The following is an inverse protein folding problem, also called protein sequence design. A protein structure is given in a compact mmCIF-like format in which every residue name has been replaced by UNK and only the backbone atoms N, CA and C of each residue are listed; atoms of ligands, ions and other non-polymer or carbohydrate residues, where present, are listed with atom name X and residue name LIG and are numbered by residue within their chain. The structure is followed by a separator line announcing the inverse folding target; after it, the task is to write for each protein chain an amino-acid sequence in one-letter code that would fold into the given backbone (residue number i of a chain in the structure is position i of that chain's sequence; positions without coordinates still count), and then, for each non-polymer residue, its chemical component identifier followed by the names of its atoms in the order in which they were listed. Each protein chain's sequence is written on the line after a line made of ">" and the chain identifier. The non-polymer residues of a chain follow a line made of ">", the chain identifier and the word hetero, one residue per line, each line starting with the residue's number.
data_IF_157809792654
#
_entry.id   IF_157809792654
#
_cell.length_a   1.000
_cell.length_b   1.000
_cell.length_c   1.000
_cell.angle_alpha   90.00
_cell.angle_beta   90.00
_cell.angle_gamma   90.00
#
_symmetry.space_group_name_H-M   'P 1'
#
loop_
_entity.id
_entity.type
_entity.pdbx_description
1 polymer ?
#
# COMPACT_ATOMS: atom_id res chain seq x y z
N UNK A 1 27.01 -23.41 -19.57
CA UNK A 1 26.33 -22.05 -19.24
C UNK A 1 25.10 -22.35 -19.52
N UNK A 2 24.37 -22.28 -18.72
CA UNK A 2 22.69 -22.41 -18.12
C UNK A 2 21.95 -21.00 -17.61
N UNK A 3 21.25 -21.17 -18.89
CA UNK A 3 20.55 -19.35 -19.13
C UNK A 3 19.62 -19.01 -18.19
N UNK A 4 19.89 -18.24 -17.15
CA UNK A 4 18.92 -16.62 -17.55
C UNK A 4 17.43 -16.62 -16.89
N UNK A 5 16.50 -17.65 -16.95
CA UNK A 5 15.58 -18.02 -16.48
C UNK A 5 15.12 -17.79 -15.14
N UNK A 6 16.16 -18.50 -14.16
CA UNK A 6 15.34 -18.64 -12.65
C UNK A 6 15.44 -17.77 -11.86
N UNK A 7 15.75 -16.56 -11.70
CA UNK A 7 16.43 -15.22 -10.71
C UNK A 7 15.16 -14.76 -11.01
N UNK A 8 14.04 -14.26 -11.58
CA UNK A 8 12.93 -13.43 -11.20
C UNK A 8 11.82 -14.11 -10.50
N UNK A 9 11.50 -15.29 -10.94
CA UNK A 9 10.25 -16.07 -10.08
C UNK A 9 11.06 -16.95 -8.15
N UNK A 10 12.24 -16.61 -8.54
CA UNK A 10 13.41 -16.71 -7.16
C UNK A 10 12.86 -15.70 -6.37
N UNK A 11 12.96 -14.59 -6.52
CA UNK A 11 12.59 -13.18 -5.73
C UNK A 11 11.24 -13.21 -5.40
N UNK A 12 10.63 -13.61 -6.38
CA UNK A 12 9.34 -13.16 -6.03
C UNK A 12 8.60 -13.92 -4.65
N UNK A 13 9.30 -15.36 -5.39
CA UNK A 13 8.97 -16.19 -3.73
C UNK A 13 9.37 -16.09 -2.46
N UNK A 14 11.01 -15.44 -2.70
CA UNK A 14 11.81 -15.62 -1.84
C UNK A 14 11.16 -14.15 -0.76
N UNK A 15 10.46 -13.39 -1.28
CA UNK A 15 9.76 -11.65 -0.79
C UNK A 15 8.06 -12.33 -0.36
N UNK A 16 7.39 -13.12 -1.03
CA UNK A 16 6.14 -13.80 -0.45
C UNK A 16 6.69 -14.75 0.67
N UNK A 17 7.73 -15.18 1.06
CA UNK A 17 8.36 -16.24 2.08
C UNK A 17 8.10 -15.32 3.19
N UNK A 18 9.04 -13.67 3.05
CA UNK A 18 9.28 -12.89 4.14
C UNK A 18 7.93 -12.34 4.48
N UNK A 19 6.91 -12.25 3.65
CA UNK A 19 5.87 -11.56 3.83
C UNK A 19 4.31 -11.94 5.02
N UNK A 20 4.18 -11.31 6.06
CA UNK A 20 2.89 -11.76 6.57
C UNK A 20 1.64 -11.13 7.19
N UNK A 21 1.23 -11.84 7.57
CA UNK A 21 -0.43 -11.15 8.18
C UNK A 21 -0.48 -10.52 9.23
N UNK A 22 -0.88 -9.66 9.46
CA UNK A 22 -1.15 -8.76 10.68
C UNK A 22 -2.48 -8.93 11.09
N UNK A 23 -3.16 -10.00 12.26
CA UNK A 23 -4.17 -9.40 12.57
C UNK A 23 -4.25 -9.05 14.10
N UNK A 24 -5.64 -8.25 14.42
CA UNK A 24 -6.05 -8.43 15.96
C UNK A 24 -7.93 -8.07 15.61
N UNK A 25 -8.10 -9.16 16.45
CA UNK A 25 -9.50 -8.97 17.03
C UNK A 25 -10.31 -7.35 17.62
N UNK A 26 -11.00 -6.96 16.94
CA UNK A 26 -11.57 -5.86 17.71
C UNK A 26 -12.71 -6.12 18.51
N UNK A 27 -13.19 -5.42 19.42
CA UNK A 27 -14.31 -5.36 20.38
C UNK A 27 -15.73 -5.40 19.86
N UNK A 28 -15.50 -5.16 18.27
CA UNK A 28 -16.85 -5.19 17.77
C UNK A 28 -16.96 -6.73 17.09
N UNK A 29 -16.02 -7.36 17.23
CA UNK A 29 -16.36 -8.76 16.65
C UNK A 29 -15.82 -8.63 15.07
N UNK A 30 -15.44 -7.19 14.52
CA UNK A 30 -14.13 -7.30 13.25
C UNK A 30 -12.51 -7.44 13.56
N UNK A 31 -11.73 -7.66 12.71
CA UNK A 31 -10.31 -7.58 12.81
C UNK A 31 -10.14 -6.12 12.47
N UNK A 32 -8.81 -5.81 12.42
CA UNK A 32 -8.04 -4.93 12.29
C UNK A 32 -6.81 -6.04 11.55
N UNK A 33 -6.77 -5.64 10.21
CA UNK A 33 -5.49 -6.14 9.48
C UNK A 33 -4.90 -5.31 8.85
N UNK A 34 -3.70 -6.23 8.55
CA UNK A 34 -2.48 -5.49 7.49
C UNK A 34 -1.68 -6.30 6.94
N UNK A 35 -0.85 -6.12 6.21
CA UNK A 35 0.07 -6.78 5.75
C UNK A 35 1.89 -6.24 6.73
N UNK A 36 2.69 -7.32 6.56
CA UNK A 36 4.20 -6.67 7.12
C UNK A 36 5.14 -7.69 6.20
N UNK A 37 6.21 -7.64 6.56
CA UNK A 37 7.40 -8.01 5.75
C UNK A 37 8.87 -7.69 6.60
N UNK A 38 8.96 -9.06 6.77
CA UNK A 38 10.62 -9.27 7.35
C UNK A 38 12.16 -9.06 6.70
N UNK A 39 12.37 -8.03 7.41
CA UNK A 39 13.98 -7.35 7.20
C UNK A 39 15.00 -8.31 7.55
N UNK A 40 15.72 -8.48 7.28
CA UNK A 40 17.08 -9.43 8.34
C UNK A 40 18.10 -8.08 7.96
N UNK A 41 18.70 -7.46 9.03
CA UNK A 41 19.02 -7.07 10.21
C UNK A 41 20.27 -6.84 10.80
N UNK A 42 21.42 -5.98 11.00
CA UNK A 42 22.37 -6.17 12.58
C UNK A 42 21.87 -5.50 13.03
N UNK A 43 22.30 -5.49 14.81
CA UNK A 43 21.94 -4.53 15.62
C UNK A 43 23.23 -3.50 15.76
N UNK A 44 23.06 -2.77 16.77
CA UNK A 44 24.42 -2.06 16.73
C UNK A 44 25.72 -2.67 17.36
N UNK A 45 25.70 -3.86 17.66
CA UNK A 45 26.78 -5.03 18.25
C UNK A 45 27.08 -5.64 16.93
N UNK A 46 26.59 -5.84 15.85
CA UNK A 46 26.61 -6.12 14.59
C UNK A 46 26.20 -7.41 15.15
N UNK A 47 25.07 -8.05 16.24
CA UNK A 47 24.37 -9.44 16.40
C UNK A 47 22.87 -9.56 15.05
N UNK A 48 23.06 -10.55 14.16
CA UNK A 48 21.83 -10.78 13.47
C UNK A 48 20.58 -10.39 13.92
N UNK A 49 19.52 -9.64 13.48
CA UNK A 49 18.10 -9.65 13.94
C UNK A 49 17.34 -9.88 12.81
N UNK A 50 15.88 -10.39 13.11
CA UNK A 50 14.83 -10.12 12.20
C UNK A 50 13.55 -9.41 12.77
N UNK A 51 13.36 -8.23 11.58
CA UNK A 51 12.77 -6.92 12.01
C UNK A 51 11.63 -7.00 11.12
N UNK A 52 10.40 -6.81 11.77
CA UNK A 52 9.09 -6.99 11.07
C UNK A 52 8.75 -5.58 10.38
N UNK A 53 8.47 -5.17 9.28
CA UNK A 53 8.21 -3.76 9.08
C UNK A 53 7.14 -3.65 8.67
N UNK A 54 6.29 -2.84 9.03
CA UNK A 54 4.99 -2.02 8.66
C UNK A 54 4.77 -0.95 8.56
N UNK A 55 3.51 -0.50 7.91
CA UNK A 55 3.24 0.54 7.88
C UNK A 55 2.51 1.05 9.37
N UNK A 56 2.82 2.03 9.69
CA UNK A 56 2.43 2.65 11.39
C UNK A 56 1.66 2.76 11.84
N UNK A 57 0.35 3.00 11.11
CA UNK A 57 -0.71 3.12 11.23
C UNK A 57 -1.37 1.53 11.35
N UNK A 58 -1.00 0.32 10.70
CA UNK A 58 -1.68 -1.00 11.06
C UNK A 58 -1.18 -1.28 12.74
N UNK A 59 0.07 -1.04 13.32
CA UNK A 59 0.11 -1.24 14.65
C UNK A 59 -0.20 -0.28 15.86
N UNK A 60 -0.43 0.99 15.04
CA UNK A 60 -1.56 1.64 15.81
C UNK A 60 -2.97 1.50 15.86
N UNK A 61 -3.76 1.23 14.82
CA UNK A 61 -4.92 0.30 14.85
C UNK A 61 -4.95 -0.85 15.68
N UNK A 62 -4.05 -0.92 16.14
CA UNK A 62 -4.09 -2.74 16.66
C UNK A 62 -3.80 -2.25 18.14
N UNK A 63 -4.87 -1.72 19.06
CA UNK A 63 -4.90 -1.00 20.50
C UNK A 63 -4.74 -2.24 21.74
N UNK A 64 -4.99 -3.51 21.55
CA UNK A 64 -4.94 -4.68 22.91
C UNK A 64 -3.11 -5.02 22.32
N UNK A 65 -2.31 -5.40 23.86
CA UNK A 65 -1.25 -5.83 23.44
C UNK A 65 -0.31 -7.05 22.64
N UNK A 66 -1.38 -8.00 22.43
CA UNK A 66 -1.08 -8.62 21.51
C UNK A 66 -2.14 -8.93 20.48
N UNK A 67 -1.35 -8.84 19.47
CA UNK A 67 -1.34 -9.03 17.63
C UNK A 67 -1.51 -10.45 17.36
N UNK A 68 -2.23 -10.60 15.84
CA UNK A 68 -1.60 -12.23 15.91
C UNK A 68 -0.65 -11.95 14.32
N UNK A 69 0.78 -12.59 14.43
CA UNK A 69 1.21 -12.71 12.65
C UNK A 69 1.44 -14.09 12.10
N UNK A 70 1.09 -13.96 10.91
CA UNK A 70 0.77 -14.79 10.13
C UNK A 70 1.93 -15.91 9.53
N UNK A 71 2.61 -17.12 10.67
CA UNK A 71 3.56 -17.35 10.40
C UNK A 71 2.76 -19.21 9.40
N UNK A 72 4.10 -19.68 8.94
CA UNK A 72 3.61 -20.68 8.08
C UNK A 72 4.24 -21.74 8.33
N UNK A 73 3.84 -23.01 7.91
CA UNK A 73 4.79 -24.52 8.62
C UNK A 73 5.07 -25.28 7.15
N UNK A 74 6.37 -25.24 6.30
CA UNK A 74 6.02 -26.63 5.29
C UNK A 74 6.36 -27.90 5.72
N UNK A 75 5.10 -28.37 5.37
CA UNK A 75 4.80 -30.78 5.49
C UNK A 75 6.23 -30.90 4.89
N UNK A 76 6.35 -32.16 5.21
CA UNK A 76 7.02 -33.00 4.82
C UNK A 76 6.52 -33.72 3.18
N UNK A 77 5.48 -33.46 2.94
CA UNK A 77 4.68 -33.91 1.91
C UNK A 77 4.95 -32.81 0.77
N UNK A 78 5.05 -31.19 0.99
CA UNK A 78 5.50 -30.35 0.44
C UNK A 78 4.02 -29.62 0.46
N UNK A 79 2.95 -29.27 1.26
CA UNK A 79 2.12 -29.04 2.13
C UNK A 79 2.48 -27.77 2.55
N UNK A 80 1.93 -26.93 2.48
CA UNK A 80 1.52 -25.67 4.00
C UNK A 80 0.56 -25.58 4.80
N UNK A 81 0.81 -25.43 6.17
CA UNK A 81 0.05 -24.81 7.26
C UNK A 81 0.02 -23.74 7.73
N UNK A 82 -1.06 -22.82 7.92
CA UNK A 82 -1.19 -22.19 8.50
C UNK A 82 -0.90 -21.85 9.91
N UNK A 83 -0.04 -21.50 10.37
CA UNK A 83 0.44 -21.58 11.70
C UNK A 83 0.53 -20.03 12.35
N UNK A 84 -0.30 -19.08 12.50
CA UNK A 84 -0.46 -17.77 13.75
C UNK A 84 0.07 -18.14 14.75
N UNK A 85 1.07 -16.92 15.43
CA UNK A 85 1.86 -16.74 16.31
C UNK A 85 1.49 -15.63 17.13
N UNK A 86 1.24 -15.45 18.67
CA UNK A 86 1.47 -14.32 19.36
C UNK A 86 2.42 -13.43 18.81
N UNK A 87 2.13 -12.16 18.50
CA UNK A 87 3.09 -11.19 18.76
C UNK A 87 2.65 -9.73 19.49
N UNK A 88 3.64 -9.53 20.64
CA UNK A 88 3.33 -8.90 21.69
C UNK A 88 3.95 -7.23 20.84
N UNK A 89 3.36 -6.08 20.88
CA UNK A 89 3.19 -5.13 20.06
C UNK A 89 3.60 -4.02 21.59
N UNK A 90 2.62 -4.36 22.61
CA UNK A 90 3.12 -3.33 23.15
C UNK A 90 2.78 -3.72 25.11
N UNK A 91 3.31 -3.21 25.76
CA UNK A 91 3.68 -3.29 27.02
C UNK A 91 2.65 -3.53 28.33
N UNK A 92 2.84 -3.94 28.80
CA UNK A 92 1.18 -4.25 30.43
C UNK A 92 0.69 -2.60 30.33
N UNK A 93 1.74 -1.43 30.28
CA UNK A 93 1.67 0.03 30.56
C UNK A 93 0.18 0.55 28.86
N UNK A 94 0.58 -0.27 28.04
CA UNK A 94 0.27 -0.19 26.53
C UNK A 94 0.78 0.53 25.81
N UNK A 95 2.35 0.61 26.31
CA UNK A 95 3.19 1.47 25.36
C UNK A 95 3.99 0.54 24.09
N UNK A 96 4.02 1.08 23.12
CA UNK A 96 4.04 0.65 21.84
C UNK A 96 5.83 0.27 22.06
N UNK A 97 6.10 -1.36 21.71
CA UNK A 97 7.26 -2.29 21.50
C UNK A 97 7.52 -1.86 20.42
N UNK A 98 7.44 -1.40 19.14
CA UNK A 98 7.76 -0.92 17.85
C UNK A 98 8.22 0.72 17.39
N UNK A 99 9.37 0.63 16.67
CA UNK A 99 9.64 2.08 16.62
C UNK A 99 9.07 2.33 15.65
N UNK A 100 8.71 3.74 15.33
CA UNK A 100 7.94 4.71 14.60
C UNK A 100 8.95 5.72 13.84
N UNK A 101 8.39 5.81 12.32
CA UNK A 101 9.30 6.90 12.06
C UNK A 101 8.61 8.18 12.06
N UNK A 102 9.37 9.18 12.71
CA UNK A 102 9.12 10.60 13.10
C UNK A 102 7.96 11.16 11.96
N UNK A 103 8.16 11.06 10.62
CA UNK A 103 7.53 12.08 9.73
C UNK A 103 6.78 11.01 8.84
N UNK A 104 7.01 9.64 9.14
CA UNK A 104 6.54 8.95 7.90
C UNK A 104 5.68 7.87 8.35
N UNK A 105 4.48 7.00 7.89
CA UNK A 105 3.95 6.35 8.14
C UNK A 105 4.67 4.89 8.16
N UNK A 106 5.60 4.69 8.85
CA UNK A 106 6.77 3.23 8.77
C UNK A 106 6.41 3.19 10.37
N UNK A 107 6.98 1.75 10.32
CA UNK A 107 6.96 1.32 11.90
C UNK A 107 7.79 0.04 11.87
N UNK A 108 8.46 -0.07 12.83
CA UNK A 108 9.47 -1.68 12.51
C UNK A 108 9.53 -2.03 13.89
N UNK A 109 9.76 -3.48 14.33
CA UNK A 109 9.50 -4.41 15.76
C UNK A 109 10.70 -5.16 15.68
N UNK A 110 11.48 -5.53 16.56
CA UNK A 110 12.54 -6.98 16.64
C UNK A 110 11.34 -8.30 16.52
N UNK A 111 11.51 -9.25 16.27
CA UNK A 111 10.56 -10.28 16.17
C UNK A 111 11.53 -11.54 16.28
N UNK A 112 11.37 -12.43 16.99
CA UNK A 112 11.93 -13.95 17.20
C UNK A 112 11.01 -14.78 16.21
N UNK A 113 11.61 -14.51 14.66
CA UNK A 113 10.84 -15.26 14.35
C UNK A 113 10.93 -16.98 14.20
N UNK A 114 10.30 -17.82 13.46
CA UNK A 114 10.67 -19.15 12.95
C UNK A 114 11.83 -19.10 12.14
N UNK A 115 12.99 -20.17 12.34
CA UNK A 115 13.77 -20.37 11.78
C UNK A 115 13.65 -19.96 10.19
N UNK A 116 12.43 -20.61 9.64
CA UNK A 116 12.10 -20.52 8.17
C UNK A 116 12.11 -19.39 7.58
N UNK A 117 11.41 -18.27 8.57
CA UNK A 117 10.63 -16.66 8.38
C UNK A 117 12.57 -16.10 8.57
N UNK A 118 13.25 -16.44 9.88
CA UNK A 118 14.31 -15.78 9.71
C UNK A 118 15.09 -15.53 8.72
N UNK A 119 15.42 -17.19 7.98
CA UNK A 119 16.37 -17.41 7.19
C UNK A 119 16.03 -16.72 5.65
N UNK A 120 14.41 -16.16 5.43
CA UNK A 120 13.83 -15.60 4.11
C UNK A 120 13.42 -14.64 4.79
N UNK A 121 13.78 -13.71 5.79
CA UNK A 121 13.82 -12.30 5.83
C UNK A 121 14.71 -11.54 4.60
N UNK A 122 13.79 -10.59 4.36
CA UNK A 122 14.59 -9.98 3.29
C UNK A 122 15.98 -9.12 3.25
N UNK A 123 16.94 -9.39 2.91
CA UNK A 123 18.46 -8.44 3.76
C UNK A 123 17.33 -7.00 3.35
N UNK A 124 18.38 -6.31 4.82
CA UNK A 124 18.34 -4.69 4.41
C UNK A 124 19.16 -4.18 3.22
N UNK A 125 19.65 -4.97 3.15
CA UNK A 125 21.00 -4.29 1.32
C UNK A 125 19.67 -4.41 0.37
N UNK A 126 18.63 -5.00 0.34
CA UNK A 126 17.49 -4.86 -0.66
C UNK A 126 16.67 -3.38 -0.75
N UNK A 127 16.88 -2.82 0.40
CA UNK A 127 15.82 -1.71 1.11
C UNK A 127 16.37 -0.23 -0.07
N UNK A 128 15.66 0.30 -0.75
CA UNK A 128 16.58 1.19 -2.45
C UNK A 128 16.48 2.52 -1.35
N UNK A 129 17.86 2.45 -1.72
CA UNK A 129 18.29 3.94 -0.96
C UNK A 129 17.69 5.03 -2.22
N UNK A 130 18.01 6.47 -2.32
CA UNK A 130 17.51 7.56 -3.05
C UNK A 130 18.34 7.71 -4.46
N UNK A 131 16.80 7.54 -4.82
CA UNK A 131 17.41 7.36 -7.10
C UNK A 131 18.20 5.77 -7.18
N UNK A 132 17.59 4.93 -6.22
CA UNK A 132 18.30 2.96 -7.00
C UNK A 132 17.55 2.62 -7.75
N UNK A 133 16.22 2.87 -7.97
CA UNK A 133 15.16 2.80 -9.48
C UNK A 133 15.25 3.34 -10.48
N UNK A 134 15.80 4.41 -10.24
CA UNK A 134 16.03 5.13 -11.77
C UNK A 134 17.55 4.86 -12.04
N UNK A 135 18.53 4.81 -11.21
CA UNK A 135 19.26 4.37 -11.62
C UNK A 135 19.80 2.92 -12.24
N UNK A 136 18.75 1.77 -12.20
CA UNK A 136 18.41 0.67 -12.47
C UNK A 136 17.58 1.00 -13.73
N UNK A 137 16.72 2.11 -14.21
CA UNK A 137 16.25 2.27 -15.58
C UNK A 137 14.80 2.39 -14.97
N UNK A 138 14.20 2.14 -13.94
CA UNK A 138 12.77 2.31 -13.44
C UNK A 138 12.15 3.46 -13.45
N UNK A 139 11.16 4.00 -14.25
CA UNK A 139 10.76 5.55 -14.20
C UNK A 139 8.62 5.16 -14.28
N UNK A 140 8.24 6.13 -14.42
CA UNK A 140 6.77 5.89 -14.76
C UNK A 140 6.17 5.03 -15.70
N UNK A 141 4.93 4.72 -16.01
CA UNK A 141 5.02 3.25 -16.51
C UNK A 141 5.62 2.06 -16.10
N UNK A 142 6.47 1.90 -15.75
CA UNK A 142 7.18 1.20 -15.15
C UNK A 142 6.17 0.01 -14.52
N UNK A 143 6.64 -1.16 -14.65
CA UNK A 143 5.48 -2.48 -13.45
C UNK A 143 6.69 -2.36 -12.13
N UNK A 144 5.92 -2.72 -10.87
CA UNK A 144 6.72 -2.97 -9.83
C UNK A 144 5.53 -4.19 -9.34
N UNK A 145 6.08 -4.82 -8.54
CA UNK A 145 5.01 -5.84 -7.49
C UNK A 145 5.03 -5.93 -5.74
N UNK A 146 3.59 -5.79 -5.44
CA UNK A 146 2.99 -5.50 -4.38
C UNK A 146 2.43 -6.72 -3.95
N UNK A 147 3.01 -6.91 -2.66
CA UNK A 147 2.47 -8.29 -1.59
C UNK A 147 1.78 -7.91 -0.59
N UNK A 148 0.73 -8.41 -0.62
CA UNK A 148 -0.70 -7.80 1.12
C UNK A 148 -1.65 -9.00 1.12
N UNK A 149 -2.50 -8.66 2.19
CA UNK A 149 -3.84 -9.39 2.41
C UNK A 149 -4.74 -8.46 2.30
N UNK A 150 -5.19 -8.40 1.19
CA UNK A 150 -6.43 -7.27 0.53
C UNK A 150 -7.63 -7.71 1.51
N UNK A 151 -8.15 -7.14 2.53
CA UNK A 151 -9.52 -7.75 3.36
C UNK A 151 -9.33 -8.37 4.21
N UNK A 152 -7.80 -8.87 4.76
CA UNK A 152 -7.40 -10.04 4.89
C UNK A 152 -7.45 -11.37 4.50
N UNK A 153 -7.46 -11.64 3.41
CA UNK A 153 -8.11 -12.95 2.75
C UNK A 153 -5.97 -13.16 2.18
N UNK A 154 -5.68 -14.04 1.95
CA UNK A 154 -4.90 -15.40 1.83
C UNK A 154 -4.90 -15.86 0.27
N UNK A 155 -3.60 -16.25 -0.25
CA UNK A 155 -3.34 -16.88 -1.38
C UNK A 155 -3.95 -18.23 -1.51
N UNK A 156 -4.26 -18.39 -0.43
CA UNK A 156 -4.55 -19.81 -0.17
C UNK A 156 -4.62 -20.47 1.39
N UNK A 157 -5.20 -21.60 1.73
CA UNK A 157 -4.88 -21.92 2.99
C UNK A 157 -3.70 -22.37 4.24
N UNK A 158 -2.70 -21.78 3.48
CA UNK A 158 -1.57 -21.57 3.74
C UNK A 158 -1.37 -20.34 4.33
N UNK A 159 -2.12 -19.15 3.92
CA UNK A 159 -2.07 -17.96 4.56
C UNK A 159 -0.49 -16.80 4.10
N UNK A 160 -0.58 -17.73 2.58
CA UNK A 160 0.22 -16.89 1.76
C UNK A 160 0.11 -15.53 1.64
N UNK A 161 0.81 -14.27 0.98
CA UNK A 161 -0.05 -13.27 0.79
C UNK A 161 -0.21 -13.49 -0.75
N UNK A 162 -1.39 -12.46 -0.85
CA UNK A 162 -1.60 -12.41 -2.76
C UNK A 162 -0.76 -11.25 -3.68
N UNK A 163 -0.06 -12.04 -4.41
CA UNK A 163 0.47 -11.08 -5.33
C UNK A 163 -0.06 -10.32 -6.00
N UNK A 164 0.41 -8.84 -6.16
CA UNK A 164 -0.50 -8.15 -7.50
C UNK A 164 0.42 -7.33 -8.05
N UNK A 165 0.10 -6.59 -8.84
CA UNK A 165 1.09 -5.78 -9.89
C UNK A 165 0.60 -4.37 -10.14
N UNK A 166 1.10 -3.31 -10.35
CA UNK A 166 0.72 -1.90 -10.42
C UNK A 166 2.15 -1.30 -11.15
N UNK A 167 1.60 -0.26 -12.17
CA UNK A 167 2.56 0.85 -12.51
C UNK A 167 2.80 1.87 -11.78
N UNK A 168 4.26 2.73 -12.03
CA UNK A 168 4.80 3.30 -11.54
C UNK A 168 3.40 4.59 -11.97
N UNK A 169 2.42 5.54 -11.20
CA UNK A 169 2.21 6.55 -11.78
C UNK A 169 2.31 8.24 -11.24
N UNK A 170 3.22 8.27 -10.90
CA UNK A 170 3.59 9.88 -10.55
C UNK A 170 5.43 9.96 -11.32
N UNK A 171 5.68 11.51 -11.48
CA UNK A 171 6.59 11.88 -11.73
C UNK A 171 6.67 13.21 -11.08
N UNK A 172 8.11 13.40 -10.80
CA UNK A 172 9.51 12.45 -10.73
C UNK A 172 9.37 11.01 -9.65
N UNK A 173 9.79 10.11 -9.70
CA UNK A 173 9.65 8.83 -8.96
C UNK A 173 10.14 9.38 -8.10
N UNK A 174 11.27 9.74 -7.40
CA UNK A 174 11.95 10.29 -6.33
C UNK A 174 12.00 11.62 -6.47
N UNK A 175 11.47 12.48 -5.49
CA UNK A 175 12.39 13.78 -5.39
C UNK A 175 12.28 14.25 -3.32
N UNK A 176 13.28 15.42 -3.59
CA UNK A 176 13.40 15.47 -1.81
C UNK A 176 12.30 16.08 -1.48
N UNK A 177 11.31 16.64 -2.19
CA UNK A 177 10.06 17.14 -1.59
C UNK A 177 9.02 16.15 -1.05
N UNK A 178 8.65 14.72 -1.88
CA UNK A 178 8.10 14.05 -1.68
C UNK A 178 8.24 12.67 -1.19
N UNK A 179 8.00 12.36 0.05
CA UNK A 179 8.47 10.85 0.98
C UNK A 179 7.75 9.90 0.28
N UNK A 180 6.83 9.75 -0.67
CA UNK A 180 5.81 9.36 -1.67
C UNK A 180 6.08 9.18 -2.87
N UNK A 181 5.73 7.62 -3.55
CA UNK A 181 5.31 8.07 -5.35
C UNK A 181 4.04 7.04 -4.80
N UNK A 182 2.90 7.23 -6.20
CA UNK A 182 1.69 6.96 -6.53
C UNK A 182 1.91 5.80 -7.59
N UNK A 183 1.79 4.47 -7.71
CA UNK A 183 1.16 2.77 -8.00
C UNK A 183 -0.07 2.82 -8.40
N UNK A 184 -0.63 2.99 -9.61
CA UNK A 184 -1.31 2.49 -10.61
C UNK A 184 -2.13 1.30 -10.32
N UNK A 185 -2.61 0.82 -8.85
CA UNK A 185 -3.38 -0.56 -8.48
C UNK A 185 -4.72 0.28 -7.75
N UNK A 186 -5.95 -1.09 -7.54
CA UNK A 186 -6.57 -0.93 -6.86
C UNK A 186 -6.30 -1.02 -5.09
N UNK A 187 -6.10 -0.38 -4.54
CA UNK A 187 -5.52 -0.80 -2.83
C UNK A 187 -7.28 -1.01 -2.26
N UNK A 188 -7.08 -2.23 -1.25
CA UNK A 188 -7.68 -2.61 -0.16
C UNK A 188 -7.33 -2.82 1.35
N UNK A 189 -8.37 -1.89 2.33
CA UNK A 189 -8.01 -2.66 3.70
C UNK A 189 -7.20 -3.97 3.56
N UNK A 190 -5.69 -3.92 4.55
CA UNK A 190 -4.98 -5.03 4.66
C UNK A 190 -3.98 -4.99 3.79
N UNK A 191 -3.90 -3.99 2.46
CA UNK A 191 -2.35 -4.16 2.00
C UNK A 191 -1.85 -3.40 2.40
N UNK A 192 -1.90 -2.29 3.32
CA UNK A 192 -0.97 -1.27 4.06
C UNK A 192 -0.27 -2.30 4.65
N UNK A 193 1.17 -1.68 4.55
CA UNK A 193 2.50 -2.21 5.08
C UNK A 193 3.25 -3.49 4.44
N UNK A 194 2.33 -3.48 3.18
CA UNK A 194 2.83 -4.46 2.27
C UNK A 194 4.27 -4.21 1.17
N UNK A 195 5.04 -5.01 1.10
CA UNK A 195 6.24 -4.94 0.33
C UNK A 195 5.84 -4.18 -1.29
N UNK A 196 6.21 -2.94 -1.81
CA UNK A 196 6.31 -2.76 -2.72
C UNK A 196 7.91 -2.95 -3.55
N UNK A 197 8.33 -3.88 -4.88
CA UNK A 197 9.13 -4.18 -5.04
C UNK A 197 9.47 -4.30 -7.00
N UNK A 198 10.79 -4.04 -7.05
CA UNK A 198 11.54 -4.88 -8.74
C UNK A 198 11.78 -5.89 -8.52
N UNK A 199 11.40 -6.96 -8.57
CA UNK A 199 11.99 -8.24 -8.66
C UNK A 199 13.64 -8.69 -9.36
N UNK A 200 13.68 -7.46 -10.48
CA UNK A 200 15.21 -7.75 -10.87
C UNK A 200 14.35 -8.11 -12.15
N UNK A 201 15.16 -7.54 -12.88
CA UNK A 201 15.21 -8.31 -14.30
C UNK A 201 13.39 -7.87 -15.15
N UNK A 202 12.98 -7.13 -15.14
CA UNK A 202 11.59 -7.34 -15.87
C UNK A 202 11.86 -5.82 -16.60
N UNK A 203 10.49 -6.15 -17.78
CA UNK A 203 10.72 -4.96 -18.39
C UNK A 203 11.53 -4.01 -19.18
N UNK A 204 11.21 -2.92 -19.39
CA UNK A 204 12.00 -1.70 -19.67
C UNK A 204 13.35 -1.50 -19.40
N UNK A 205 13.73 -1.70 -17.93
CA UNK A 205 14.93 -1.37 -17.02
C UNK A 205 16.12 -2.64 -17.62
N UNK A 206 15.54 -4.36 -18.07
CA UNK A 206 15.91 -4.75 -18.69
C UNK A 206 17.50 -4.24 -19.96
N UNK A 207 16.55 -3.33 -20.69
CA UNK A 207 17.12 -2.71 -21.89
C UNK A 207 17.57 -1.77 -21.57
N UNK A 208 17.95 -0.59 -20.43
CA UNK A 208 18.15 0.63 -20.28
C UNK A 208 18.88 0.69 -19.29
N UNK A 209 19.32 -0.79 -17.78
CA UNK A 209 20.40 -0.52 -17.53
C UNK A 209 21.29 -1.37 -18.05
N UNK A 210 22.69 -0.77 -17.49
CA UNK A 210 24.31 -0.94 -17.70
C UNK A 210 24.55 -2.28 -17.23
N UNK A 211 23.76 -3.57 -17.05
CA UNK A 211 23.88 -4.43 -16.06
C UNK A 211 22.57 -5.27 -15.58
N UNK A 212 22.37 -6.44 -15.16
CA UNK A 212 21.89 -7.35 -14.72
C UNK A 212 20.74 -6.55 -13.82
N UNK A 213 19.69 -6.17 -13.60
CA UNK A 213 18.49 -5.39 -12.43
C UNK A 213 18.60 -6.20 -11.21
N UNK A 214 18.98 -5.87 -10.05
CA UNK A 214 19.03 -6.34 -9.22
C UNK A 214 17.62 -6.67 -8.11
N UNK A 215 16.95 -7.41 -7.45
CA UNK A 215 15.77 -7.47 -6.96
C UNK A 215 15.56 -6.02 -5.49
N UNK A 216 15.04 -4.71 -5.83
CA UNK A 216 14.70 -3.90 -4.90
C UNK A 216 14.02 -3.52 -4.29
N UNK A 217 13.31 -3.30 -3.19
CA UNK A 217 12.02 -3.15 -2.46
C UNK A 217 12.26 -1.38 -2.71
N UNK A 218 11.43 -0.96 -3.11
CA UNK A 218 10.81 0.44 -3.55
C UNK A 218 10.16 1.43 -2.28
N UNK A 219 9.75 0.35 -1.38
CA UNK A 219 9.04 0.68 -0.42
C UNK A 219 8.36 0.12 0.17
N UNK A 220 7.03 0.79 0.66
CA UNK A 220 5.71 0.12 1.60
C UNK A 220 5.00 1.03 1.37
N UNK A 221 3.48 0.16 0.91
CA UNK A 221 1.65 0.43 0.77
C UNK A 221 1.40 1.48 2.09
N UNK A 222 1.25 2.20 1.92
CA UNK A 222 0.74 3.17 3.25
C UNK A 222 -0.68 3.36 3.17
N UNK A 223 -1.21 4.00 2.20
CA UNK A 223 -2.77 4.16 1.83
C UNK A 223 -3.43 4.17 0.30
N UNK A 224 -4.35 4.56 0.07
CA UNK A 224 -4.86 4.73 -1.10
C UNK A 224 -5.00 6.46 -1.34
N UNK A 225 -4.83 6.36 -2.96
CA UNK A 225 -5.86 7.86 -2.70
C UNK A 225 -7.14 7.72 -3.08
N UNK A 226 -7.81 9.02 -1.97
CA UNK A 226 -9.28 9.25 -2.54
C UNK A 226 -9.13 10.68 -2.40
N UNK A 227 -10.57 10.93 -3.36
CA UNK A 227 -10.70 12.19 -3.52
C UNK A 227 -12.46 12.03 -3.45
N UNK A 228 -12.73 13.38 -3.12
CA UNK A 228 -14.50 13.65 -2.55
C UNK A 228 -14.85 11.96 -2.52
N UNK A 229 -14.17 11.42 -1.66
CA UNK A 229 -15.26 10.07 -0.70
C UNK A 229 -14.87 8.89 -1.97
N UNK A 230 -14.38 8.85 -3.32
CA UNK A 230 -14.06 8.14 -4.60
C UNK A 230 -12.36 7.41 -4.21
N UNK A 231 -12.43 6.65 -4.49
CA UNK A 231 -10.92 5.80 -4.61
C UNK A 231 -10.41 5.87 -5.70
N UNK A 232 -9.74 6.71 -6.09
CA UNK A 232 -9.07 6.68 -7.14
C UNK A 232 -8.20 5.31 -7.93
N UNK A 233 -8.32 3.89 -7.31
CA UNK A 233 -7.23 3.15 -7.45
C UNK A 233 -6.04 3.31 -7.96
N UNK A 234 -5.50 3.91 -6.77
CA UNK A 234 -4.10 4.67 -6.86
C UNK A 234 -3.73 4.11 -5.38
N UNK A 235 -2.78 3.33 -5.42
CA UNK A 235 -1.55 3.09 -4.41
C UNK A 235 -0.24 4.31 -4.08
N UNK A 236 -0.32 4.30 -2.75
CA UNK A 236 0.73 5.49 -2.22
C UNK A 236 1.96 4.74 -1.32
N UNK A 237 2.66 4.88 -2.11
CA UNK A 237 3.71 4.10 -1.84
C UNK A 237 4.96 4.71 -0.85
N UNK A 238 5.24 4.68 0.51
CA UNK A 238 6.29 5.53 1.02
C UNK A 238 7.43 4.86 0.21
N UNK A 239 8.59 5.39 0.23
CA UNK A 239 9.43 5.22 -0.36
C UNK A 239 10.46 4.42 0.88
N UNK A 240 11.24 3.57 0.43
CA UNK A 240 11.78 2.38 1.53
C UNK A 240 13.31 3.32 2.21
N UNK A 241 13.95 4.61 1.86
CA UNK A 241 14.83 5.08 2.83
C UNK A 241 14.29 5.48 3.87
N UNK A 242 12.50 5.88 4.24
CA UNK A 242 11.82 5.85 5.39
C UNK A 242 12.24 4.46 6.17
N UNK A 243 12.34 3.15 5.66
CA UNK A 243 12.55 1.91 6.53
C UNK A 243 13.86 1.77 6.59
N UNK A 244 14.59 2.46 6.25
CA UNK A 244 16.02 2.53 6.17
C UNK A 244 16.62 3.76 7.66
N UNK A 245 15.84 4.53 7.26
CA UNK A 245 15.86 5.82 8.95
C UNK A 245 15.01 5.11 9.89
N UNK A 246 14.07 4.33 9.68
CA UNK A 246 13.85 3.28 10.90
C UNK A 246 14.23 2.17 11.41
N UNK A 247 15.05 2.14 10.46
CA UNK A 247 15.76 0.80 11.18
C UNK A 247 16.96 1.24 11.72
N UNK A 248 17.74 2.26 11.43
CA UNK A 248 18.77 3.11 12.32
C UNK A 248 18.26 3.70 13.68
N UNK A 249 16.82 4.47 14.16
CA UNK A 249 16.55 4.81 15.12
C UNK A 249 16.71 3.66 16.05
N UNK A 250 15.91 2.45 15.62
CA UNK A 250 15.78 1.22 16.99
C UNK A 250 17.50 0.69 17.20
N UNK A 251 18.68 1.36 16.02
CA UNK A 251 19.65 0.65 16.31
C UNK A 251 20.27 1.63 17.42
N UNK A 252 20.02 3.00 17.70
CA UNK A 252 21.04 4.15 18.58
C UNK A 252 19.51 4.15 19.89
N UNK A 253 18.73 4.06 19.68
CA UNK A 253 17.95 3.81 21.27
C UNK A 253 17.17 5.41 21.53
N UNK A 254 17.53 6.31 19.87
CA UNK A 254 17.45 7.52 19.98
C UNK A 254 15.91 7.92 19.38
N UNK A 255 15.26 8.45 20.48
CA UNK A 255 14.16 9.11 19.59
C UNK A 255 14.13 10.75 18.86
N UNK A 256 14.31 10.72 17.59
CA UNK A 256 15.12 11.74 16.85
C UNK A 256 14.67 13.06 17.29
N UNK A 257 15.66 13.94 17.26
CA UNK A 257 15.47 15.13 17.20
C UNK A 257 14.75 16.12 15.79
N UNK A 258 13.97 16.71 15.93
CA UNK A 258 13.03 16.79 15.15
C UNK A 258 13.37 18.43 13.98
N UNK A 259 14.17 17.74 12.77
CA UNK A 259 13.79 19.32 12.14
C UNK A 259 12.83 18.66 11.52
N UNK A 260 12.38 20.20 11.63
CA UNK A 260 10.78 20.46 10.70
C UNK A 260 11.09 20.44 9.10
N UNK A 261 10.04 19.87 8.93
CA UNK A 261 9.90 19.44 7.52
C UNK A 261 9.50 21.51 6.99
N UNK A 262 10.44 21.12 6.15
CA UNK A 262 10.30 22.14 4.73
C UNK A 262 8.86 22.96 4.41
N UNK A 263 7.90 23.56 4.60
CA UNK A 263 6.18 24.13 4.42
C UNK A 263 6.02 22.88 3.88
N UNK A 264 5.07 21.85 3.53
CA UNK A 264 4.05 21.37 2.97
C UNK A 264 3.91 22.43 1.61
N UNK A 265 4.40 21.67 0.62
CA UNK A 265 3.73 22.40 -0.85
C UNK A 265 2.16 22.47 -0.49
N UNK A 266 1.57 23.27 -0.52
CA UNK A 266 -0.23 23.52 -0.61
C UNK A 266 -0.49 22.76 -1.91
N UNK A 267 -0.65 21.44 -1.83
CA UNK A 267 -1.76 20.52 -2.52
C UNK A 267 -2.86 20.32 -2.02
N UNK A 268 -3.93 20.95 -2.24
CA UNK A 268 -5.10 20.49 -2.15
C UNK A 268 -5.42 20.52 -0.05
N UNK A 269 -5.21 21.48 0.38
CA UNK A 269 -5.99 21.53 1.60
C UNK A 269 -7.69 21.85 0.97
N UNK A 270 -8.59 20.94 1.40
CA UNK A 270 -10.21 21.31 1.20
C UNK A 270 -10.39 22.93 1.81
N UNK A 271 -10.73 24.03 0.44
CA UNK A 271 -10.86 25.04 1.34
C UNK A 271 -12.73 24.64 1.39
N UNK A 272 -13.18 24.82 3.01
CA UNK A 272 -14.41 25.23 3.21
C UNK A 272 -14.80 26.50 2.64
N UNK A 273 -15.28 26.61 1.59
CA UNK A 273 -15.86 27.70 1.20
C UNK A 273 -17.46 28.01 1.45
N UNK A 274 -17.42 28.94 2.82
CA UNK A 274 -18.70 29.59 2.82
C UNK A 274 -19.50 30.64 1.82
N UNK A 275 -20.80 29.91 2.12
CA UNK A 275 -21.35 30.71 0.16
C UNK A 275 -21.40 32.24 -0.12
N UNK A 276 -20.46 32.56 0.28
CA UNK A 276 -20.97 34.18 0.03
C UNK A 276 -19.78 35.06 -0.99
N UNK A 277 -19.30 34.21 -1.75
CA UNK A 277 -18.24 34.36 -3.03
C UNK A 277 -17.62 34.10 -4.14
N UNK A 278 -19.05 33.28 -5.05
CA UNK A 278 -18.72 32.97 -5.97
C UNK A 278 -18.34 33.40 -7.23
N UNK A 279 -17.24 32.92 -8.05
CA UNK A 279 -16.56 33.61 -9.07
C UNK A 279 -17.51 33.46 -10.39
N UNK A 280 -17.38 33.99 -11.35
CA UNK A 280 -18.11 34.59 -12.44
C UNK A 280 -18.25 33.13 -12.80
N UNK A 281 -16.76 32.39 -12.81
CA UNK A 281 -17.04 30.87 -13.92
C UNK A 281 -18.06 29.94 -13.27
N UNK A 282 -18.14 30.28 -11.81
CA UNK A 282 -19.08 29.04 -11.29
C UNK A 282 -20.79 29.43 -11.37
N UNK A 283 -21.09 30.52 -11.85
CA UNK A 283 -22.41 31.20 -12.36
C UNK A 283 -22.66 30.76 -13.46
N UNK A 284 -21.56 30.48 -14.32
CA UNK A 284 -21.93 30.28 -15.51
C UNK A 284 -21.68 28.46 -16.27
N UNK A 285 -21.36 28.23 -15.00
CA UNK A 285 -21.12 26.48 -15.20
C UNK A 285 -22.85 26.30 -14.84
N UNK A 286 -23.78 26.96 -13.54
CA UNK A 286 -25.13 26.60 -12.82
C UNK A 286 -25.69 26.94 -14.18
N UNK A 287 -25.17 27.73 -14.68
CA UNK A 287 -26.44 28.33 -15.70
C UNK A 287 -26.54 27.44 -16.95
N UNK A 288 -25.43 26.58 -17.75
CA UNK A 288 -25.51 25.95 -18.03
C UNK A 288 -26.10 24.69 -17.74
N UNK A 289 -26.03 24.03 -16.59
CA UNK A 289 -26.62 22.87 -15.57
C UNK A 289 -28.38 23.22 -15.67
N UNK A 290 -28.81 24.58 -15.76
CA UNK A 290 -30.03 24.73 -15.09
C UNK A 290 -30.76 24.38 -16.70
N UNK A 291 -29.85 25.32 -18.03
CA UNK A 291 -30.77 24.91 -19.37
C UNK A 291 -30.28 23.46 -19.58
N UNK A 292 -29.31 22.29 -19.11
CA UNK A 292 -29.25 21.18 -19.35
C UNK A 292 -30.72 20.38 -18.78
N UNK A 293 -30.86 20.49 -17.60
CA UNK A 293 -32.09 20.11 -17.01
C UNK A 293 -33.22 20.31 -17.42
N UNK A 294 -33.36 21.74 -17.95
CA UNK A 294 -34.97 22.00 -18.46
C UNK A 294 -34.94 21.73 -19.60
N UNK A 295 -33.91 21.27 -20.90
CA UNK A 295 -33.97 20.35 -21.88
C UNK A 295 -34.47 19.46 -21.78
N UNK A 296 -33.79 18.29 -21.00
CA UNK A 296 -34.25 16.83 -20.45
C UNK A 296 -35.40 16.89 -19.71
N UNK A 297 -36.09 17.94 -19.30
CA UNK A 297 -37.30 17.57 -18.62
C UNK A 297 -38.44 18.03 -19.68
N UNK A 298 -38.39 18.76 -20.55
CA UNK A 298 -38.82 18.92 -21.36
C UNK A 298 -38.95 18.56 -22.63
N UNK A 299 -37.83 17.55 -22.35
CA UNK A 299 -37.83 16.04 -23.44
C UNK A 299 -38.63 14.81 -23.25
N UNK A 300 -38.63 14.47 -21.96
CA UNK A 300 -39.50 13.57 -21.21
C UNK A 300 -40.82 13.91 -20.93
N UNK A 301 -41.22 15.29 -20.92
CA UNK A 301 -42.76 15.65 -21.21
C UNK A 301 -43.30 15.44 -22.61
N UNK A 302 -42.34 15.74 -23.81
CA UNK A 302 -42.64 15.49 -24.90
C UNK A 302 -42.71 13.89 -25.58
N UNK A 303 -42.49 13.16 -24.82
CA UNK A 303 -42.00 11.63 -24.73
C UNK A 303 -43.47 10.83 -24.43
N UNK A 304 -43.87 11.62 -23.49
CA UNK A 304 -45.12 11.10 -22.66
C UNK A 304 -46.15 11.33 -23.31
N UNK A 305 -46.20 12.23 -23.88
CA UNK A 305 -48.05 12.96 -24.31
C UNK A 305 -47.80 12.55 -25.69
N UNK A 306 -47.01 11.50 -26.23
CA UNK A 306 -46.86 10.99 -27.93
C UNK A 306 -47.47 8.91 -27.10
N UNK A 307 -46.64 8.70 -26.03
CA UNK A 307 -47.30 7.45 -25.71
C UNK A 307 -49.01 7.78 -25.11
N UNK A 308 -49.79 8.51 -24.41
CA UNK A 308 -50.38 8.62 -24.51
C UNK A 308 -51.90 8.78 -25.57
N UNK A 309 -51.17 9.11 -26.76
CA UNK A 309 -52.11 9.68 -27.69
C UNK A 309 -52.36 8.11 -28.78
N UNK A 310 -51.12 6.93 -28.43
CA UNK A 310 -51.41 5.55 -29.23
C UNK A 310 -52.09 4.75 -28.17
N UNK A 311 -52.36 5.08 -27.13
CA UNK A 311 -53.04 3.92 -26.08
C UNK A 311 -54.63 4.36 -25.89
N UNK A 312 -55.49 5.12 -26.75
CA UNK A 312 -56.61 5.33 -26.58
C UNK A 312 -57.43 4.84 -27.87
N UNK A 313 -57.83 3.17 -26.84
CA UNK A 313 -58.97 2.56 -27.74
C UNK A 313 -60.45 3.16 -27.57
N UNK A 314 -61.00 2.99 -29.21
CA UNK A 314 -62.44 3.60 -28.38
C UNK A 314 -63.81 2.11 -27.67
N UNK A 315 -64.25 3.03 -27.53
CA UNK A 315 -65.47 2.08 -26.19
C UNK A 315 -66.91 1.36 -27.42
N UNK A 316 -66.88 0.24 -26.10
CA UNK A 316 -67.90 -0.78 -26.78
C UNK A 316 -69.14 -0.48 -26.68
N UNK A 317 -69.94 -0.45 -27.45
CA UNK A 317 -71.33 -0.09 -27.39
C UNK A 317 -72.20 -2.18 -27.30
N UNK A 318 -73.14 -1.35 -26.33
CA UNK A 318 -74.20 -3.12 -26.13
C UNK A 318 -75.11 -3.19 -27.56
#
# INVERSE_FOLDING_TARGET
>A
MMSGSGRVFDTAVEFIQATVQLEQPTASGQRTVGTGFLISSVDASGAPRTVLVTAHHVLDGMAAPIAAIGYRTAAHDGGWTYSPAPLRIRDDAGEPLWTRHPAQDVAALVVEAPPEFAKAAIPAGYLAAEGALERQGFGPGDELIVLGFPRGLAANNAGFPILRSGRIASYPLTSKASPTFLLDFSVFPGNSGGPVFAPGGTGTARIKASGAPRPVVAGLLTQQVEFNSERLEIGVVTHARYIVETLRLMQHGIAPAVEAPAPEVAGATPVVETPERRSPVGRAIEALGRLFDRAVFALRDAGAGLIARLSGGAPAQA
#
